data_IF_281925479268
#
_entry.id   IF_281925479268
#
_cell.length_a   1.000
_cell.length_b   1.000
_cell.length_c   1.000
_cell.angle_alpha   90.00
_cell.angle_beta   90.00
_cell.angle_gamma   90.00
#
_symmetry.space_group_name_H-M   'P 1'
#
loop_
_entity.id
_entity.type
_entity.pdbx_description
1 polymer ?
#
# COMPACT_ATOMS: atom_id res chain seq x y z
N UNK A 1 -5.01 1.80 26.23
CA UNK A 1 -5.72 1.38 25.16
C UNK A 1 -4.83 2.11 24.25
N UNK A 2 -4.81 1.45 22.57
CA UNK A 2 -4.69 2.23 21.82
C UNK A 2 -5.34 3.33 21.18
N UNK A 3 -5.09 4.60 21.08
CA UNK A 3 -6.16 5.72 20.31
C UNK A 3 -7.01 5.22 19.38
N UNK A 4 -8.32 4.86 19.44
CA UNK A 4 -8.55 4.76 18.14
C UNK A 4 -8.64 5.78 16.79
N UNK A 5 -8.93 4.69 16.06
CA UNK A 5 -8.84 5.28 14.53
C UNK A 5 -10.00 6.10 14.01
N UNK A 6 -9.41 7.62 13.67
CA UNK A 6 -10.86 8.44 12.90
C UNK A 6 -10.94 8.45 11.57
N UNK A 7 -11.62 8.21 10.72
CA UNK A 7 -11.39 7.69 9.45
C UNK A 7 -12.31 9.39 8.71
N UNK A 8 -11.21 9.76 7.56
CA UNK A 8 -11.79 10.58 6.67
C UNK A 8 -12.48 10.35 4.98
N UNK A 9 -12.80 9.86 4.44
CA UNK A 9 -13.26 10.24 3.04
C UNK A 9 -12.78 11.28 2.10
N UNK A 10 -11.42 10.15 1.40
CA UNK A 10 -10.86 11.13 0.72
C UNK A 10 -11.74 11.55 -0.63
N UNK A 11 -11.68 12.90 -1.29
CA UNK A 11 -12.01 13.04 -2.58
C UNK A 11 -11.15 13.33 -3.06
N UNK A 12 -10.15 12.70 -4.34
CA UNK A 12 -9.31 13.03 -5.12
C UNK A 12 -9.88 14.41 -5.83
N UNK A 13 -9.17 15.41 -5.85
CA UNK A 13 -9.17 16.51 -7.01
C UNK A 13 -8.62 15.71 -8.58
N UNK A 14 -9.58 16.50 -9.51
CA UNK A 14 -9.25 16.39 -10.78
C UNK A 14 -7.70 16.35 -11.31
N UNK A 15 -7.23 17.48 -10.80
CA UNK A 15 -5.93 18.29 -10.60
C UNK A 15 -4.78 18.20 -9.99
N UNK A 16 -5.02 16.63 -9.71
CA UNK A 16 -4.02 16.04 -8.35
C UNK A 16 -2.95 15.27 -8.86
N UNK A 17 -1.37 15.92 -8.99
CA UNK A 17 -0.49 15.34 -9.37
C UNK A 17 0.13 14.89 -8.93
N UNK A 18 1.25 13.60 -9.14
CA UNK A 18 2.13 12.76 -8.71
C UNK A 18 2.98 13.65 -7.81
N UNK A 19 3.26 14.78 -8.54
CA UNK A 19 4.33 15.36 -7.47
C UNK A 19 4.13 15.71 -6.05
N UNK A 20 2.66 16.18 -6.11
CA UNK A 20 1.92 16.32 -5.18
C UNK A 20 1.78 15.68 -3.83
N UNK A 21 1.65 14.28 -4.41
CA UNK A 21 1.27 12.82 -3.88
C UNK A 21 2.39 12.17 -3.31
N UNK A 22 3.73 12.45 -4.36
CA UNK A 22 5.32 12.49 -3.95
C UNK A 22 5.45 12.82 -2.82
N UNK A 23 5.31 14.34 -2.59
CA UNK A 23 5.47 15.13 -1.74
C UNK A 23 5.12 15.01 -0.31
N UNK A 24 3.85 14.57 -0.63
CA UNK A 24 3.20 13.85 0.89
C UNK A 24 3.79 12.48 0.87
N UNK A 25 4.06 11.73 0.87
CA UNK A 25 4.88 10.49 0.85
C UNK A 25 6.02 10.43 1.76
N UNK A 26 6.65 11.83 1.17
CA UNK A 26 8.02 11.95 1.62
C UNK A 26 7.87 12.64 2.76
N UNK A 27 6.78 13.30 3.04
CA UNK A 27 6.60 13.74 4.18
C UNK A 27 6.23 12.89 5.37
N UNK A 28 5.50 11.58 4.90
CA UNK A 28 5.00 10.58 5.79
C UNK A 28 6.42 9.73 5.94
N UNK A 29 7.14 9.40 5.11
CA UNK A 29 8.80 8.73 5.52
C UNK A 29 9.55 9.42 6.56
N UNK A 30 9.33 10.15 6.76
CA UNK A 30 10.04 10.93 8.54
C UNK A 30 9.70 9.87 9.47
N UNK A 31 10.73 10.01 10.08
CA UNK A 31 10.11 9.50 10.92
C UNK A 31 9.56 9.53 12.45
N UNK A 32 9.69 10.94 12.89
CA UNK A 32 8.75 11.60 13.41
C UNK A 32 7.43 11.95 12.74
N UNK A 33 7.04 11.21 11.37
CA UNK A 33 5.61 10.93 10.72
C UNK A 33 4.50 10.72 11.31
N UNK A 34 3.57 10.80 11.83
CA UNK A 34 2.42 10.52 12.32
C UNK A 34 1.38 9.35 12.12
N UNK A 35 1.80 8.00 12.98
CA UNK A 35 1.77 6.54 12.94
C UNK A 35 0.44 6.19 13.63
N UNK A 36 -0.33 5.11 13.59
CA UNK A 36 0.04 4.26 12.42
C UNK A 36 -1.03 5.41 11.54
N UNK A 37 -0.87 5.33 10.21
CA UNK A 37 -1.53 6.26 9.12
C UNK A 37 -2.15 4.80 8.38
N UNK A 38 -3.67 4.65 7.72
CA UNK A 38 -4.03 3.34 6.73
C UNK A 38 -4.55 3.93 5.84
N UNK A 39 -4.33 3.82 4.67
CA UNK A 39 -5.50 4.08 3.66
C UNK A 39 -5.70 3.13 3.09
N UNK A 40 -7.63 3.10 3.01
CA UNK A 40 -7.90 2.50 2.50
C UNK A 40 -9.15 2.30 1.47
N UNK A 41 -9.42 1.13 0.47
CA UNK A 41 -10.21 1.32 -0.92
C UNK A 41 -11.19 0.16 -0.77
N UNK A 42 -12.51 1.31 -0.47
CA UNK A 42 -13.65 -0.05 -0.57
C UNK A 42 -14.51 -0.15 -2.30
N UNK A 43 -14.82 -0.98 -1.68
CA UNK A 43 -16.08 -1.11 -2.75
C UNK A 43 -17.08 -2.24 -2.29
N UNK A 44 -18.18 -1.29 -2.34
CA UNK A 44 -19.83 -1.67 -2.03
C UNK A 44 -21.00 -1.37 -2.57
N UNK A 45 -21.87 -1.29 -2.27
CA UNK A 45 -22.98 -0.69 -2.81
C UNK A 45 -23.35 0.19 -3.96
N UNK A 46 -22.49 1.10 -3.10
CA UNK A 46 -22.81 2.67 -3.15
C UNK A 46 -21.76 3.16 -4.11
N UNK A 47 -20.52 2.42 -4.27
CA UNK A 47 -20.01 2.40 -5.32
C UNK A 47 -18.30 2.17 -4.76
N UNK A 48 -17.36 3.23 -5.47
CA UNK A 48 -15.80 2.93 -4.77
C UNK A 48 -15.05 4.08 -3.68
N UNK A 49 -15.12 4.08 -2.81
CA UNK A 49 -14.70 4.91 -1.50
C UNK A 49 -13.60 5.04 -0.80
N UNK A 50 -12.65 6.29 -1.30
CA UNK A 50 -11.43 5.75 -0.36
C UNK A 50 -11.30 6.40 1.04
N UNK A 51 -10.73 5.98 1.75
CA UNK A 51 -10.53 6.23 3.08
C UNK A 51 -9.59 6.72 3.85
N UNK A 52 -8.82 7.36 4.35
CA UNK A 52 -8.10 7.85 5.16
C UNK A 52 -8.06 7.81 6.62
N UNK A 53 -7.22 6.83 7.00
CA UNK A 53 -7.77 6.67 8.86
C UNK A 53 -6.24 6.82 9.60
N UNK A 54 -6.62 7.35 10.36
CA UNK A 54 -4.96 8.04 11.79
C UNK A 54 -5.96 8.52 13.09
N UNK A 55 -5.08 7.91 13.88
CA UNK A 55 -5.25 8.22 15.60
C UNK A 55 -5.53 9.73 15.57
N UNK A 56 -6.50 10.53 16.27
CA UNK A 56 -6.86 12.11 16.31
C UNK A 56 -5.99 12.73 17.26
N UNK A 57 -4.91 11.85 18.54
CA UNK A 57 -4.36 12.57 19.42
C UNK A 57 -3.01 13.37 18.37
N UNK A 58 -2.31 12.97 17.24
CA UNK A 58 -1.45 13.31 16.38
C UNK A 58 -1.50 14.67 15.77
N UNK A 59 -0.59 15.28 16.01
CA UNK A 59 -0.64 16.32 15.44
C UNK A 59 0.43 16.73 14.30
N UNK A 60 0.63 17.35 12.79
CA UNK A 60 -1.08 17.81 11.91
C UNK A 60 -1.83 17.24 11.88
N UNK A 61 -3.18 17.88 12.02
CA UNK A 61 -4.36 16.41 11.85
C UNK A 61 -4.10 15.98 10.54
N UNK A 62 -5.26 15.45 10.10
CA UNK A 62 -5.19 14.29 8.69
C UNK A 62 -5.54 15.83 7.98
N UNK A 63 -6.81 16.35 8.04
CA UNK A 63 -6.95 17.14 7.28
C UNK A 63 -5.94 18.26 7.18
N UNK A 64 -5.38 18.92 7.59
CA UNK A 64 -4.48 19.35 7.81
C UNK A 64 -3.16 19.43 7.01
N UNK A 65 -2.85 18.12 6.90
CA UNK A 65 -1.86 17.32 6.26
C UNK A 65 -2.48 17.33 4.54
N UNK A 66 -3.66 16.83 4.23
CA UNK A 66 -4.63 16.92 3.20
C UNK A 66 -4.33 18.04 2.51
N UNK A 67 -5.08 19.02 3.30
CA UNK A 67 -4.88 20.61 2.92
C UNK A 67 -3.51 21.36 1.97
N UNK A 68 -2.51 20.65 3.31
CA UNK A 68 -1.06 21.54 2.34
C UNK A 68 -0.24 20.87 1.59
N UNK A 69 -0.54 19.46 0.92
CA UNK A 69 -0.15 18.88 0.28
C UNK A 69 -1.14 18.49 -1.38
N UNK A 70 -2.45 18.05 -0.52
CA UNK A 70 -3.36 17.66 -2.01
C UNK A 70 -4.25 18.85 -1.73
N UNK A 71 -4.03 20.79 -2.09
CA UNK A 71 -5.25 21.08 -1.71
C UNK A 71 -6.57 21.14 -2.86
N UNK A 72 -6.33 20.35 -4.03
CA UNK A 72 -7.68 20.15 -4.86
C UNK A 72 -8.09 18.74 -3.99
N UNK A 73 -7.67 18.08 -2.78
CA UNK A 73 -8.81 17.13 -2.54
C UNK A 73 -9.25 17.31 -1.12
N UNK A 74 -10.49 17.02 -1.25
CA UNK A 74 -11.69 16.77 -0.05
C UNK A 74 -11.44 15.91 0.42
N UNK A 75 -11.22 16.25 2.37
CA UNK A 75 -11.14 15.65 2.64
C UNK A 75 -13.08 15.49 4.26
N UNK A 76 -13.89 14.74 4.00
CA UNK A 76 -14.81 14.48 4.82
C UNK A 76 -14.89 13.76 6.26
N UNK A 77 -15.59 13.72 6.85
CA UNK A 77 -15.91 13.11 7.90
C UNK A 77 -16.22 12.22 7.44
N UNK A 78 -16.18 10.75 7.90
CA UNK A 78 -16.04 9.40 7.59
C UNK A 78 -16.29 8.67 8.44
N UNK A 79 -17.34 7.46 8.66
CA UNK A 79 -17.49 5.91 9.31
C UNK A 79 -16.97 5.25 8.58
N UNK A 80 -15.88 4.22 8.88
CA UNK A 80 -15.27 3.07 8.20
C UNK A 80 -16.74 1.59 8.39
N UNK A 81 -16.57 1.48 6.86
CA UNK A 81 -17.48 0.34 6.70
C UNK A 81 -17.45 -0.59 8.05
N UNK A 82 -17.98 -1.66 7.88
CA UNK A 82 -18.31 -3.01 8.79
C UNK A 82 -16.93 -3.66 8.04
N UNK A 83 -15.78 -4.20 9.09
CA UNK A 83 -14.92 -5.00 8.99
C UNK A 83 -15.15 -6.44 8.13
N UNK A 84 -14.41 -6.20 6.86
CA UNK A 84 -14.71 -7.62 6.23
C UNK A 84 -14.64 -8.98 6.75
N UNK A 85 -15.73 -10.10 6.79
CA UNK A 85 -15.49 -11.06 7.44
C UNK A 85 -14.47 -12.07 7.38
N UNK A 86 -12.84 -12.06 6.22
CA UNK A 86 -12.02 -12.81 5.90
C UNK A 86 -10.93 -11.54 5.29
N UNK A 87 -9.98 -11.64 5.92
CA UNK A 87 -8.75 -10.50 5.39
C UNK A 87 -7.49 -11.50 4.90
N UNK A 88 -7.30 -11.37 4.13
CA UNK A 88 -5.17 -11.71 3.84
C UNK A 88 -4.85 -10.80 3.83
N UNK A 89 -3.69 -10.86 4.25
CA UNK A 89 -2.38 -10.09 4.12
C UNK A 89 -1.31 -10.39 2.95
N UNK A 90 -1.39 -9.30 1.92
CA UNK A 90 -0.34 -9.59 0.85
C UNK A 90 1.17 -9.99 1.31
N UNK A 91 1.86 -10.44 1.19
CA UNK A 91 3.13 -10.83 1.12
C UNK A 91 3.83 -10.38 -0.20
N UNK A 92 4.93 -9.43 -0.19
CA UNK A 92 5.81 -8.93 -1.02
C UNK A 92 6.73 -10.16 -1.29
N UNK A 93 7.63 -10.74 -2.65
CA UNK A 93 8.14 -11.69 -2.53
C UNK A 93 9.15 -11.23 -3.55
N UNK A 94 10.68 -11.16 -3.62
CA UNK A 94 11.22 -11.46 -2.42
C UNK A 94 11.53 -10.59 -1.23
N UNK A 95 11.63 -10.25 -0.36
CA UNK A 95 11.74 -9.14 1.10
C UNK A 95 12.88 -8.60 0.83
N UNK A 96 12.60 -7.28 0.86
CA UNK A 96 13.77 -6.10 0.99
C UNK A 96 14.34 -5.91 -0.78
N UNK A 97 13.40 -6.21 -1.51
CA UNK A 97 13.82 -5.64 -2.91
C UNK A 97 12.60 -4.25 -3.47
N UNK A 98 13.03 -3.41 -3.87
CA UNK A 98 12.11 -2.30 -4.09
C UNK A 98 11.02 -2.64 -5.07
N UNK A 99 10.10 -2.48 -5.12
CA UNK A 99 8.94 -2.25 -5.93
C UNK A 99 9.14 -1.64 -6.91
N UNK A 100 8.69 -2.28 -8.36
CA UNK A 100 8.65 -1.20 -9.42
C UNK A 100 7.87 0.11 -10.05
N UNK A 101 8.29 0.82 -10.11
CA UNK A 101 8.60 2.00 -10.50
C UNK A 101 7.96 2.54 -11.68
N UNK A 102 8.06 1.37 -12.68
CA UNK A 102 7.01 1.69 -14.05
C UNK A 102 5.46 2.39 -14.04
N UNK A 103 5.47 3.45 -14.48
CA UNK A 103 3.80 4.05 -14.66
C UNK A 103 3.23 3.14 -15.53
N UNK A 104 3.51 2.89 -16.42
CA UNK A 104 2.23 1.97 -17.03
C UNK A 104 1.77 0.60 -16.75
N UNK A 105 3.00 0.17 -15.69
CA UNK A 105 2.52 -1.51 -15.41
C UNK A 105 2.09 -1.26 -13.70
N UNK A 106 2.17 0.38 -13.61
CA UNK A 106 1.40 0.79 -12.50
C UNK A 106 -0.43 1.26 -12.59
N UNK A 107 -0.33 1.64 -13.68
CA UNK A 107 -1.48 1.98 -14.53
C UNK A 107 -2.55 0.72 -14.83
N UNK A 108 -1.76 -0.14 -15.41
CA UNK A 108 -2.48 -1.53 -15.53
C UNK A 108 -2.88 -2.29 -14.29
N UNK A 109 -2.17 -2.65 -12.92
CA UNK A 109 -2.55 -2.77 -11.84
C UNK A 109 -3.78 -1.90 -11.20
N UNK A 110 -3.43 -0.92 -11.34
CA UNK A 110 -4.73 0.71 -10.55
C UNK A 110 -5.80 0.33 -11.44
N UNK A 111 -5.74 -0.29 -13.01
CA UNK A 111 -7.81 -0.72 -13.97
C UNK A 111 -7.87 -2.31 -13.43
N UNK A 112 -6.87 -2.57 -13.17
CA UNK A 112 -7.32 -4.35 -12.82
C UNK A 112 -7.38 -4.08 -11.33
N UNK A 113 -7.13 -3.64 -10.44
CA UNK A 113 -7.93 -3.24 -8.97
C UNK A 113 -9.12 -3.03 -9.04
N UNK A 114 -9.26 -1.81 -9.90
CA UNK A 114 -10.38 -1.22 -9.95
C UNK A 114 -11.58 -1.54 -10.85
N UNK A 115 -11.39 -2.52 -11.74
CA UNK A 115 -12.54 -3.79 -12.32
C UNK A 115 -12.61 -4.60 -11.03
N UNK A 116 -11.96 -5.10 -10.48
CA UNK A 116 -12.73 -6.09 -9.10
C UNK A 116 -13.40 -5.35 -8.07
N UNK A 117 -13.05 -4.48 -8.07
CA UNK A 117 -13.68 -3.62 -6.94
C UNK A 117 -15.04 -3.11 -7.35
N UNK A 118 -15.38 -3.02 -8.77
CA UNK A 118 -16.38 -2.95 -9.85
C UNK A 118 -17.34 -3.69 -10.19
N UNK A 119 -16.75 -5.17 -10.48
CA UNK A 119 -17.28 -6.12 -10.42
C UNK A 119 -17.88 -7.11 -9.65
N UNK A 120 -18.01 -6.53 -7.95
CA UNK A 120 -18.87 -6.63 -7.28
C UNK A 120 -20.49 -6.81 -7.43
N UNK A 121 -21.10 -7.91 -6.71
CA UNK A 121 -22.68 -8.34 -7.19
C UNK A 121 -22.90 -7.68 -5.56
N UNK A 122 -24.05 -7.25 -5.33
CA UNK A 122 -25.05 -6.90 -4.35
C UNK A 122 -24.82 -7.48 -3.24
N UNK A 123 -24.59 -7.13 -1.88
CA UNK A 123 -24.25 -7.78 -0.33
C UNK A 123 -22.52 -8.05 -0.68
N UNK A 124 -21.70 -7.96 -2.17
CA UNK A 124 -20.57 -8.36 -1.63
C UNK A 124 -19.75 -7.14 -1.13
N UNK A 125 -18.50 -7.19 -0.44
CA UNK A 125 -18.10 -6.19 -0.23
C UNK A 125 -16.27 -5.90 -0.29
N UNK A 126 -15.62 -5.77 -0.70
CA UNK A 126 -14.35 -5.49 -0.95
C UNK A 126 -13.38 -4.20 -0.33
N UNK A 127 -12.82 -4.61 0.28
CA UNK A 127 -11.49 -3.43 0.61
C UNK A 127 -10.03 -3.79 0.85
N UNK A 128 -9.50 -2.81 0.58
CA UNK A 128 -7.91 -2.73 0.22
C UNK A 128 -7.49 -1.57 1.55
N UNK A 129 -6.26 -2.38 1.92
CA UNK A 129 -5.90 -2.20 3.25
C UNK A 129 -4.67 -1.61 3.03
N UNK A 130 -3.65 -0.40 3.34
CA UNK A 130 -2.44 -0.50 2.86
C UNK A 130 -2.32 0.50 4.15
N UNK A 131 -1.25 -0.13 5.40
CA UNK A 131 -1.10 0.35 6.36
C UNK A 131 0.30 0.98 5.94
N UNK A 132 0.71 2.42 7.05
CA UNK A 132 1.78 2.64 6.51
C UNK A 132 2.22 2.36 7.94
N UNK A 133 3.35 1.79 8.11
CA UNK A 133 4.25 1.59 9.21
C UNK A 133 5.49 2.18 9.35
N UNK A 134 6.46 1.77 9.88
CA UNK A 134 7.44 2.41 10.55
C UNK A 134 8.32 3.66 9.15
N UNK A 135 8.64 4.66 9.34
CA UNK A 135 9.59 5.38 8.53
C UNK A 135 11.00 4.98 8.83
N UNK A 136 12.02 4.73 7.46
CA UNK A 136 13.22 4.55 7.82
C UNK A 136 14.09 5.52 7.14
N UNK A 137 15.10 5.83 8.12
CA UNK A 137 15.95 7.06 7.48
C UNK A 137 16.81 6.29 6.33
N UNK A 138 17.98 7.05 5.44
CA UNK A 138 19.11 6.32 4.54
C UNK A 138 19.99 4.91 5.23
N UNK A 139 20.20 4.36 4.62
CA UNK A 139 21.34 3.39 5.42
C UNK A 139 22.42 3.03 4.49
N UNK A 140 23.23 2.92 4.99
CA UNK A 140 24.62 2.09 4.46
C UNK A 140 24.28 1.04 3.35
N UNK A 141 24.40 1.07 2.24
CA UNK A 141 24.32 -0.05 1.17
C UNK A 141 25.18 -1.23 2.10
N UNK A 142 24.49 -2.44 1.61
CA UNK A 142 24.68 -3.48 2.33
C UNK A 142 25.93 -3.92 1.49
N UNK A 143 27.39 -4.25 2.48
CA UNK A 143 28.00 -4.76 1.58
C UNK A 143 28.27 -6.14 0.70
N UNK A 144 27.15 -6.54 0.89
CA UNK A 144 27.00 -8.15 0.45
C UNK A 144 25.11 -8.19 0.28
N UNK A 145 25.13 -8.42 -1.08
CA UNK A 145 23.87 -7.93 -1.87
C UNK A 145 23.40 -9.49 -2.36
N UNK A 146 22.90 -10.73 -1.87
CA UNK A 146 22.65 -11.83 -2.29
C UNK A 146 21.69 -12.08 -3.17
N UNK A 147 22.11 -12.60 -4.56
CA UNK A 147 20.64 -13.05 -5.53
C UNK A 147 19.27 -13.38 -5.23
N UNK A 148 18.36 -12.21 -4.63
CA UNK A 148 16.87 -12.75 -4.52
C UNK A 148 16.74 -13.88 -5.49
N UNK A 149 16.98 -13.94 -6.53
CA UNK A 149 16.11 -15.33 -7.48
C UNK A 149 16.92 -16.12 -7.52
N UNK A 150 18.09 -16.61 -6.30
CA UNK A 150 19.25 -17.46 -7.20
C UNK A 150 18.01 -18.98 -6.35
N UNK A 151 17.76 -19.73 -6.79
CA UNK A 151 17.13 -21.00 -6.85
C UNK A 151 18.18 -21.94 -5.86
N UNK A 152 17.14 -22.61 -4.80
CA UNK A 152 18.10 -23.71 -3.75
C UNK A 152 19.18 -24.55 -4.21
N UNK A 153 18.95 -24.91 -5.25
CA UNK A 153 20.24 -25.45 -5.89
C UNK A 153 21.45 -25.01 -6.63
N UNK A 154 21.12 -23.35 -6.82
CA UNK A 154 22.34 -22.38 -7.07
C UNK A 154 22.98 -22.03 -5.58
N UNK A 155 22.64 -21.87 -4.77
CA UNK A 155 22.78 -21.72 -3.36
C UNK A 155 23.56 -23.25 -2.68
N UNK A 156 23.23 -23.82 -2.78
CA UNK A 156 23.49 -25.31 -2.28
C UNK A 156 24.60 -25.44 -3.16
N UNK A 157 24.89 -25.43 -4.55
CA UNK A 157 26.28 -25.88 -5.51
C UNK A 157 27.03 -24.54 -5.53
N UNK A 158 26.99 -23.33 -5.50
CA UNK A 158 28.03 -22.12 -5.72
C UNK A 158 27.59 -21.25 -4.13
N UNK A 159 26.85 -21.67 -3.43
CA UNK A 159 26.99 -20.92 -2.10
C UNK A 159 26.10 -19.74 -2.64
N UNK A 160 25.94 -18.15 -1.59
CA UNK A 160 25.05 -17.07 -2.10
C UNK A 160 25.99 -16.05 -2.67
N UNK A 161 25.63 -16.43 -4.34
CA UNK A 161 26.46 -15.16 -5.33
C UNK A 161 25.67 -14.12 -4.88
N UNK A 162 27.20 -13.67 -5.61
CA UNK A 162 26.56 -11.46 -5.09
C UNK A 162 25.51 -11.81 -6.80
N UNK A 163 24.76 -10.95 -5.95
CA UNK A 163 23.29 -10.15 -6.78
C UNK A 163 23.46 -9.54 -8.06
N UNK A 164 23.23 -9.66 -9.25
CA UNK A 164 23.25 -9.34 -10.91
C UNK A 164 23.91 -7.07 -10.29
N UNK A 165 24.44 -7.07 -11.12
CA UNK A 165 24.79 -5.42 -11.09
C UNK A 165 23.71 -4.46 -10.74
N UNK A 166 22.62 -4.79 -11.33
CA UNK A 166 21.43 -4.32 -11.60
C UNK A 166 20.53 -3.81 -10.31
N UNK A 167 20.82 -5.43 -9.89
CA UNK A 167 19.96 -5.60 -8.55
C UNK A 167 20.36 -4.64 -7.30
N UNK A 168 22.28 -4.77 -7.27
CA UNK A 168 23.06 -3.89 -6.67
C UNK A 168 22.74 -2.75 -6.81
N UNK A 169 22.55 -2.46 -8.08
CA UNK A 169 22.26 -0.90 -8.22
C UNK A 169 21.37 0.19 -7.38
N UNK A 170 19.89 -0.95 -8.10
CA UNK A 170 18.76 -0.94 -7.48
C UNK A 170 18.85 -0.73 -6.01
N UNK A 171 19.43 -1.34 -4.76
CA UNK A 171 19.16 -1.80 -3.48
C UNK A 171 19.74 -0.69 -3.39
N UNK A 172 20.85 -0.39 -3.58
CA UNK A 172 22.07 1.10 -3.03
C UNK A 172 20.77 2.20 -3.31
N UNK A 173 20.58 2.33 -4.74
CA UNK A 173 19.26 3.33 -4.64
C UNK A 173 18.47 3.56 -3.44
N UNK A 174 18.08 2.24 -3.32
CA UNK A 174 16.65 2.36 -2.19
C UNK A 174 17.22 2.49 -0.84
N UNK A 175 18.76 2.23 -0.71
CA UNK A 175 19.48 2.42 1.06
C UNK A 175 19.65 3.87 1.19
N UNK A 176 19.70 4.75 -0.12
CA UNK A 176 20.03 5.96 -0.16
C UNK A 176 18.83 7.02 0.13
N UNK A 177 17.93 6.21 -0.11
CA UNK A 177 16.42 6.63 0.00
C UNK A 177 15.58 6.38 1.42
N UNK A 178 14.62 7.53 1.54
CA UNK A 178 13.88 7.59 3.08
C UNK A 178 13.15 6.43 2.76
N UNK A 179 12.38 5.25 3.49
CA UNK A 179 11.56 4.60 3.49
C UNK A 179 10.09 4.17 4.31
N UNK A 180 9.12 4.02 4.27
CA UNK A 180 7.92 3.49 4.75
C UNK A 180 7.72 2.07 4.60
N UNK A 181 7.91 1.60 5.60
CA UNK A 181 6.92 0.05 6.19
C UNK A 181 5.67 0.14 5.47
N UNK A 182 5.24 -0.93 4.78
CA UNK A 182 3.90 -1.03 4.24
C UNK A 182 3.61 -2.33 4.71
N UNK A 183 2.11 -2.11 4.81
CA UNK A 183 1.38 -3.60 4.91
C UNK A 183 0.15 -3.60 4.27
N UNK A 184 -0.29 -4.34 3.14
CA UNK A 184 -1.19 -4.31 1.91
C UNK A 184 -1.82 -5.62 2.61
N UNK A 185 -3.65 -5.64 2.92
CA UNK A 185 -4.25 -6.28 3.27
C UNK A 185 -5.52 -6.47 2.19
N UNK A 186 -6.00 -7.40 2.14
CA UNK A 186 -7.15 -7.51 1.25
C UNK A 186 -8.86 -8.12 1.64
N UNK A 187 -9.80 -7.31 2.21
CA UNK A 187 -10.59 -7.80 2.88
C UNK A 187 -12.30 -8.22 1.88
N UNK A 188 -12.59 -9.11 2.13
CA UNK A 188 -13.59 -9.56 1.18
C UNK A 188 -15.16 -10.29 2.15
N UNK A 189 -15.94 -9.62 2.01
CA UNK A 189 -17.26 -10.21 2.46
C UNK A 189 -17.78 -10.90 0.70
N UNK A 190 -18.86 -12.05 0.92
CA UNK A 190 -19.26 -12.68 0.06
C UNK A 190 -20.58 -13.62 0.67
N UNK A 191 -21.00 -13.56 0.49
CA UNK A 191 -22.26 -15.02 0.03
C UNK A 191 -21.97 -16.32 0.70
N UNK A 192 -21.25 -16.86 -0.51
CA UNK A 192 -20.78 -18.26 0.21
C UNK A 192 -18.58 -18.03 -0.11
N UNK A 193 -17.97 -18.88 0.60
CA UNK A 193 -16.62 -19.15 0.61
C UNK A 193 -15.96 -19.35 -0.43
N UNK A 194 -17.12 -20.15 -1.63
CA UNK A 194 -16.33 -20.28 -2.95
C UNK A 194 -15.80 -18.90 -3.51
N UNK A 195 -17.01 -18.02 -3.49
CA UNK A 195 -17.70 -16.71 -4.30
C UNK A 195 -16.34 -15.89 -3.59
N UNK A 196 -15.64 -15.80 -2.59
CA UNK A 196 -14.74 -15.24 -1.54
C UNK A 196 -13.32 -15.59 -2.12
N UNK A 197 -12.98 -16.94 -2.45
CA UNK A 197 -12.00 -17.26 -2.84
C UNK A 197 -12.01 -16.71 -4.42
N UNK A 198 -12.99 -17.03 -5.48
CA UNK A 198 -12.93 -16.19 -6.40
C UNK A 198 -12.68 -15.16 -6.48
N UNK A 199 -13.17 -14.22 -6.15
CA UNK A 199 -12.87 -12.66 -5.59
C UNK A 199 -11.36 -12.51 -4.90
N UNK A 200 -10.83 -13.26 -4.39
CA UNK A 200 -9.21 -13.13 -3.81
C UNK A 200 -8.37 -13.63 -4.80
N UNK A 201 -8.58 -14.77 -5.90
CA UNK A 201 -7.66 -15.12 -6.69
C UNK A 201 -8.12 -13.76 -7.89
N UNK A 202 -8.96 -13.20 -8.33
CA UNK A 202 -8.90 -12.72 -8.97
C UNK A 202 -7.92 -11.56 -8.81
N UNK A 203 -8.28 -10.86 -7.65
CA UNK A 203 -7.58 -10.08 -6.75
C UNK A 203 -5.85 -10.49 -6.95
N UNK A 204 -5.64 -11.33 -6.33
CA UNK A 204 -4.05 -12.00 -6.31
C UNK A 204 -3.64 -11.93 -7.76
N UNK A 205 -4.50 -12.50 -8.74
CA UNK A 205 -3.78 -12.64 -10.65
C UNK A 205 -3.22 -11.13 -10.60
N UNK A 206 -3.98 -9.69 -10.03
CA UNK A 206 -3.28 -8.85 -10.85
C UNK A 206 -2.19 -8.00 -10.45
N UNK A 207 -1.25 -9.05 -9.41
CA UNK A 207 0.02 -8.59 -9.24
C UNK A 207 1.10 -9.62 -9.37
#
# INVERSE_FOLDING_TARGET
MPDPIHYTRLLPGMDLTSKQVQRLFERLSTPDALRPMVFETWGDEDGIVHLVGRSESVKPTLRTLIRSYLPEARALRATRPETPERIARLKLTPRGMPLRDDAAATQDLLHAIYSVLSGRRKGETIAIQVVLGRGRRPSSVPQKIVDPNATVGQLLLRGSGAAPAEIRKRVAQHAEQARIDITVRVGVTAASPERRRQIRGQFLSTF
#
